data_IF_154888799639
#
_entry.id   IF_154888799639
#
_cell.length_a   1.000
_cell.length_b   1.000
_cell.length_c   1.000
_cell.angle_alpha   90.00
_cell.angle_beta   90.00
_cell.angle_gamma   90.00
#
_symmetry.space_group_name_H-M   'P 1'
#
loop_
_entity.id
_entity.type
_entity.pdbx_description
1 polymer ?
#
# COMPACT_ATOMS: atom_id res chain seq x y z
N UNK A 1 -32.09 -3.25 -6.92
CA UNK A 1 -31.19 -2.56 -6.96
C UNK A 1 -30.94 -2.59 -5.57
N UNK A 2 -29.31 -2.99 -6.05
CA UNK A 2 -28.03 -3.45 -4.94
C UNK A 2 -27.75 -2.29 -5.05
N UNK A 3 -27.48 -1.18 -4.16
CA UNK A 3 -26.32 -0.37 -3.65
C UNK A 3 -25.18 -1.38 -3.72
N UNK A 4 -23.87 -1.06 -4.46
CA UNK A 4 -22.90 -1.81 -4.03
C UNK A 4 -22.37 -0.66 -2.78
N UNK A 5 -22.59 -1.07 -1.57
CA UNK A 5 -22.01 -0.58 0.05
C UNK A 5 -20.40 -0.38 -0.32
N UNK A 6 -20.09 0.79 -0.43
CA UNK A 6 -18.40 1.09 -0.43
C UNK A 6 -17.85 0.43 0.88
N UNK A 7 -17.11 0.09 0.54
CA UNK A 7 -16.69 -0.81 1.61
C UNK A 7 -16.08 -0.18 2.85
N UNK A 8 -16.44 -0.30 4.21
CA UNK A 8 -16.20 0.73 5.24
C UNK A 8 -14.63 0.86 5.19
N UNK A 9 -14.12 1.76 5.02
CA UNK A 9 -12.67 1.95 5.43
C UNK A 9 -12.57 2.63 6.51
N UNK A 10 -11.19 1.75 7.31
CA UNK A 10 -10.98 1.86 8.89
C UNK A 10 -10.51 3.42 8.69
N UNK A 11 -10.73 4.37 9.74
CA UNK A 11 -10.67 5.78 10.32
C UNK A 11 -8.81 5.67 10.23
N UNK A 12 -7.88 5.97 9.20
CA UNK A 12 -6.08 6.03 9.75
C UNK A 12 -6.57 6.62 11.09
N UNK A 13 -7.19 7.56 11.63
CA UNK A 13 -6.55 8.21 12.75
C UNK A 13 -7.13 7.60 13.90
N UNK A 14 -7.61 6.65 13.53
CA UNK A 14 -8.20 5.59 15.18
C UNK A 14 -7.52 4.05 15.19
N UNK A 15 -7.80 3.77 13.80
CA UNK A 15 -7.02 2.57 13.84
C UNK A 15 -5.87 2.10 13.57
N UNK A 16 -5.11 0.88 13.78
CA UNK A 16 -4.13 0.53 13.60
C UNK A 16 -3.45 -0.04 12.00
N UNK A 17 -2.02 0.39 11.62
CA UNK A 17 -2.22 -0.21 10.48
C UNK A 17 -2.46 -1.68 9.94
N UNK A 18 -2.32 -2.57 11.20
CA UNK A 18 -2.71 -3.92 11.05
C UNK A 18 -4.71 -4.02 10.60
N UNK A 19 -4.99 -3.30 11.25
CA UNK A 19 -6.88 -3.34 11.21
C UNK A 19 -6.81 -2.65 9.64
N UNK A 20 -5.99 -1.79 9.43
CA UNK A 20 -6.38 -0.68 8.43
C UNK A 20 -6.33 -1.47 7.33
N UNK A 21 -4.87 -2.37 7.05
CA UNK A 21 -4.87 -3.21 6.15
C UNK A 21 -5.50 -4.66 5.82
N UNK A 22 -5.97 -5.17 7.08
CA UNK A 22 -7.06 -6.72 7.27
C UNK A 22 -8.35 -5.84 6.57
N UNK A 23 -9.11 -4.62 6.67
CA UNK A 23 -10.50 -4.02 6.12
C UNK A 23 -9.85 -3.69 5.01
N UNK A 24 -8.56 -3.49 4.27
CA UNK A 24 -8.30 -2.80 2.70
C UNK A 24 -8.53 -5.05 2.19
N UNK A 25 -7.69 -5.40 2.50
CA UNK A 25 -7.79 -6.85 2.19
C UNK A 25 -9.03 -7.66 2.11
N UNK A 26 -9.90 -7.34 2.94
CA UNK A 26 -11.31 -7.77 2.99
C UNK A 26 -12.56 -7.24 1.72
N UNK A 27 -12.25 -5.89 1.84
CA UNK A 27 -13.41 -5.56 1.00
C UNK A 27 -13.53 -6.10 0.23
N UNK A 28 -14.96 -6.08 -0.53
CA UNK A 28 -15.28 -6.83 -2.00
C UNK A 28 -14.86 -6.30 -3.25
N UNK A 29 -14.51 -7.14 -3.94
CA UNK A 29 -14.12 -6.61 -5.39
C UNK A 29 -15.48 -6.39 -6.24
N UNK A 30 -15.64 -5.42 -6.66
CA UNK A 30 -17.20 -5.21 -6.87
C UNK A 30 -17.31 -5.70 -8.19
N UNK A 31 -18.57 -6.55 -8.43
CA UNK A 31 -18.58 -7.34 -9.73
C UNK A 31 -18.73 -6.65 -11.02
N UNK A 32 -19.26 -5.37 -11.07
CA UNK A 32 -19.51 -4.52 -12.48
C UNK A 32 -18.47 -3.73 -12.69
N UNK A 33 -17.39 -4.18 -11.68
CA UNK A 33 -15.67 -3.55 -12.28
C UNK A 33 -15.02 -4.58 -13.33
N UNK A 34 -14.10 -3.64 -14.01
CA UNK A 34 -14.22 -4.39 -15.58
C UNK A 34 -12.53 -5.50 -15.13
N UNK A 35 -12.38 -6.18 -16.19
CA UNK A 35 -11.08 -7.46 -15.21
C UNK A 35 -10.10 -7.07 -15.26
N UNK A 36 -9.50 -5.89 -15.88
CA UNK A 36 -8.15 -5.33 -15.15
C UNK A 36 -8.03 -4.96 -14.00
N UNK A 37 -8.76 -4.01 -13.47
CA UNK A 37 -9.21 -3.69 -12.42
C UNK A 37 -9.49 -4.87 -11.27
N UNK A 38 -10.02 -5.29 -11.86
CA UNK A 38 -10.02 -6.81 -10.57
C UNK A 38 -8.70 -7.31 -10.54
N UNK A 39 -7.77 -7.66 -11.70
CA UNK A 39 -6.58 -8.21 -11.35
C UNK A 39 -5.63 -7.73 -10.81
N UNK A 40 -6.06 -6.38 -11.29
CA UNK A 40 -4.78 -5.31 -10.08
C UNK A 40 -5.16 -4.96 -8.82
N UNK A 41 -6.65 -5.37 -8.31
CA UNK A 41 -6.66 -5.37 -6.75
C UNK A 41 -6.61 -6.75 -6.53
N UNK A 42 -6.43 -7.49 -7.63
CA UNK A 42 -6.56 -9.03 -6.29
C UNK A 42 -5.02 -9.34 -6.34
N UNK A 43 -3.95 -8.79 -7.11
CA UNK A 43 -2.40 -9.03 -7.09
C UNK A 43 -1.87 -7.98 -5.82
N UNK A 44 -2.91 -6.77 -5.75
CA UNK A 44 -2.53 -5.56 -4.93
C UNK A 44 -2.95 -6.38 -3.24
N UNK A 45 -3.86 -6.92 -3.25
CA UNK A 45 -4.43 -7.60 -1.83
C UNK A 45 -3.46 -8.92 -1.42
N UNK A 46 -3.17 -9.31 -2.08
CA UNK A 46 -1.88 -10.85 -2.18
C UNK A 46 -0.85 -10.00 -1.49
N UNK A 47 -0.32 -8.91 -2.11
CA UNK A 47 1.13 -8.26 -1.67
C UNK A 47 0.70 -7.94 -0.55
N UNK A 48 -0.40 -6.87 0.01
CA UNK A 48 -0.18 -6.29 1.09
C UNK A 48 -0.61 -7.72 2.59
N UNK A 49 -1.26 -8.80 2.16
CA UNK A 49 -1.53 -9.80 3.03
C UNK A 49 -0.10 -9.97 3.26
N UNK A 50 1.00 -10.60 2.07
CA UNK A 50 2.25 -10.62 2.43
C UNK A 50 2.87 -9.81 2.98
N UNK A 51 2.97 -8.64 3.09
CA UNK A 51 4.12 -7.63 3.58
C UNK A 51 3.29 -7.70 5.15
N UNK A 52 1.88 -7.22 5.44
CA UNK A 52 1.37 -7.14 6.56
C UNK A 52 1.89 -8.12 7.61
N UNK A 53 1.83 -9.42 7.20
CA UNK A 53 2.18 -10.87 7.78
C UNK A 53 3.90 -11.44 7.80
N UNK A 54 4.64 -10.17 7.27
CA UNK A 54 6.16 -10.50 7.47
C UNK A 54 6.89 -9.74 8.32
N UNK A 55 7.84 -10.28 9.31
CA UNK A 55 8.09 -10.49 10.66
C UNK A 55 8.42 -8.61 10.44
N UNK A 56 9.35 -7.86 9.94
CA UNK A 56 9.54 -6.60 9.29
C UNK A 56 8.50 -6.03 9.70
N UNK A 57 7.17 -6.23 8.97
CA UNK A 57 5.80 -5.08 9.75
C UNK A 57 5.58 -5.22 11.36
N UNK A 58 6.14 -6.61 11.88
CA UNK A 58 5.18 -6.64 13.50
C UNK A 58 5.03 -5.54 13.86
N UNK A 59 6.22 -4.59 14.59
CA UNK A 59 6.02 -3.30 15.53
C UNK A 59 5.33 -2.25 14.66
N UNK A 60 5.50 -2.42 13.23
CA UNK A 60 4.62 -1.01 12.56
C UNK A 60 3.00 -1.69 12.31
N UNK A 61 2.49 -2.46 12.45
CA UNK A 61 1.47 -2.60 12.39
C UNK A 61 0.74 -2.19 14.04
N UNK A 62 1.26 -2.47 15.15
CA UNK A 62 0.66 -1.79 16.25
C UNK A 62 0.44 -0.46 16.60
N UNK A 63 1.11 0.44 15.70
CA UNK A 63 0.61 1.52 15.61
C UNK A 63 -0.49 2.05 14.57
N UNK A 64 -0.75 3.18 15.14
CA UNK A 64 -2.22 4.10 14.55
C UNK A 64 -1.75 3.89 12.80
N UNK A 65 -2.29 3.99 11.84
CA UNK A 65 -2.00 4.28 10.56
C UNK A 65 -1.20 5.66 10.07
N UNK A 66 -2.03 6.92 10.88
CA UNK A 66 -1.39 8.03 10.53
C UNK A 66 0.17 8.25 11.74
N UNK A 67 0.21 7.68 12.10
CA UNK A 67 1.83 7.85 13.05
C UNK A 67 2.79 7.54 12.29
N UNK A 68 3.86 8.34 12.38
CA UNK A 68 5.31 7.77 12.04
C UNK A 68 5.60 6.37 12.08
N UNK A 69 6.10 5.39 11.36
CA UNK A 69 6.51 4.10 11.61
C UNK A 69 7.66 4.33 12.76
N UNK A 70 7.44 3.06 13.36
CA UNK A 70 8.27 2.48 14.41
C UNK A 70 9.85 2.18 13.82
N UNK A 71 9.70 1.35 12.67
CA UNK A 71 10.45 1.40 12.25
C UNK A 71 10.40 1.74 10.52
N UNK A 72 11.87 2.54 9.97
CA UNK A 72 11.93 2.07 8.85
C UNK A 72 12.86 0.94 8.49
N UNK A 73 11.78 -0.07 7.68
CA UNK A 73 12.72 -1.07 6.92
C UNK A 73 11.84 -1.21 5.53
N UNK A 74 12.41 -2.33 4.50
CA UNK A 74 12.60 -2.14 3.30
C UNK A 74 10.73 -3.09 3.37
N UNK A 75 10.58 -3.72 4.26
CA UNK A 75 9.00 -4.25 4.28
C UNK A 75 8.18 -2.99 4.63
N UNK A 76 8.23 -1.89 5.29
CA UNK A 76 7.70 -1.05 5.56
C UNK A 76 7.45 -0.34 4.08
N UNK A 77 8.49 0.17 4.27
CA UNK A 77 9.04 0.65 2.63
C UNK A 77 7.73 0.43 1.40
N UNK A 78 7.62 -0.91 1.34
CA UNK A 78 6.95 -1.63 0.46
C UNK A 78 5.68 -1.64 0.72
N UNK A 79 5.33 -1.19 2.05
CA UNK A 79 3.81 -1.45 2.54
C UNK A 79 3.11 -0.56 2.07
N UNK A 80 4.10 0.58 2.73
CA UNK A 80 3.50 2.33 2.70
C UNK A 80 3.41 2.69 0.85
N UNK A 81 4.49 2.24 0.16
CA UNK A 81 4.68 2.79 -1.30
C UNK A 81 3.42 2.60 -2.05
N UNK A 82 2.94 0.94 -1.95
CA UNK A 82 1.98 0.59 -2.77
C UNK A 82 0.74 0.69 -1.98
N UNK A 83 0.57 1.48 -0.85
CA UNK A 83 -0.66 1.59 -0.21
C UNK A 83 -1.37 2.79 -0.75
N UNK A 84 -1.01 3.47 -2.13
CA UNK A 84 -1.20 4.64 -2.53
C UNK A 84 -2.63 4.19 -3.27
N UNK A 85 -3.84 4.28 -2.32
CA UNK A 85 -5.07 4.49 -2.87
C UNK A 85 -6.02 3.67 -3.69
N UNK A 86 -6.76 2.68 -3.22
CA UNK A 86 -7.64 1.91 -4.01
C UNK A 86 -8.38 2.80 -4.69
N UNK A 87 -8.51 3.08 -5.80
CA UNK A 87 -9.02 3.44 -6.65
C UNK A 87 -10.72 2.90 -6.48
N UNK A 88 -11.81 3.66 -6.02
CA UNK A 88 -13.25 2.90 -6.21
C UNK A 88 -13.37 2.70 -7.27
N UNK A 89 -13.80 1.89 -7.59
CA UNK A 89 -14.16 1.29 -9.24
C UNK A 89 -15.77 1.71 -9.94
N UNK A 90 -16.45 2.50 -8.51
CA UNK A 90 -17.91 2.79 -9.14
C UNK A 90 -17.39 4.45 -9.87
N UNK A 91 -16.09 4.69 -9.50
CA UNK A 91 -15.79 6.05 -9.95
C UNK A 91 -15.82 5.91 -11.73
N UNK A 92 -16.47 7.56 -11.95
CA UNK A 92 -16.40 7.53 -13.52
C UNK A 92 -15.23 7.64 -13.88
N UNK A 93 -15.20 6.53 -14.72
CA UNK A 93 -13.47 6.53 -15.76
C UNK A 93 -12.95 7.53 -16.30
N UNK A 94 -13.77 8.57 -16.92
CA UNK A 94 -13.80 9.37 -17.37
C UNK A 94 -13.73 10.86 -17.18
N UNK A 95 -13.94 10.95 -15.47
CA UNK A 95 -12.89 11.74 -14.57
C UNK A 95 -11.46 11.99 -14.94
N UNK A 96 -10.62 12.85 -15.00
CA UNK A 96 -8.99 13.26 -14.97
C UNK A 96 -8.65 12.52 -14.11
N UNK A 97 -9.11 12.65 -12.89
CA UNK A 97 -8.78 12.38 -11.31
C UNK A 97 -8.61 11.26 -10.85
N UNK A 98 -10.01 10.10 -11.53
CA UNK A 98 -10.29 9.07 -11.28
C UNK A 98 -8.61 8.44 -12.24
N UNK A 99 -8.44 9.06 -13.51
CA UNK A 99 -7.73 8.36 -14.54
C UNK A 99 -6.04 8.50 -13.24
N UNK A 100 -5.86 9.83 -13.24
CA UNK A 100 -4.42 10.00 -12.82
C UNK A 100 -3.94 9.06 -11.51
N UNK A 101 -5.20 8.94 -10.69
CA UNK A 101 -5.09 8.12 -9.18
C UNK A 101 -4.68 6.82 -9.96
N UNK A 102 -5.60 5.87 -10.83
CA UNK A 102 -5.71 4.74 -11.70
C UNK A 102 -3.93 4.34 -12.26
N UNK A 103 -3.64 5.15 -12.87
CA UNK A 103 -2.20 5.61 -13.66
C UNK A 103 -1.19 5.49 -12.57
N UNK A 104 -0.94 6.05 -10.94
CA UNK A 104 -0.18 6.38 -9.86
C UNK A 104 -0.13 4.93 -9.31
N UNK A 105 -1.70 4.33 -9.04
CA UNK A 105 -1.78 2.78 -8.64
C UNK A 105 -1.35 1.75 -9.67
N UNK A 106 -1.33 2.02 -10.54
CA UNK A 106 -0.30 0.82 -11.80
C UNK A 106 0.97 0.92 -11.45
N UNK A 107 1.30 2.42 -11.95
CA UNK A 107 2.77 2.32 -12.23
C UNK A 107 3.73 2.22 -10.68
N UNK A 108 2.84 2.49 -10.20
CA UNK A 108 3.35 2.03 -8.42
C UNK A 108 3.46 0.34 -8.08
N UNK A 109 2.66 -0.10 -8.60
CA UNK A 109 2.42 -1.44 -8.92
C UNK A 109 3.87 -2.46 -9.52
N UNK A 110 3.74 -1.29 -10.46
CA UNK A 110 5.17 -2.35 -11.56
C UNK A 110 6.29 -1.38 -10.83
N UNK A 111 6.28 -1.00 -10.62
CA UNK A 111 7.83 -0.25 -9.93
C UNK A 111 7.99 -1.05 -8.45
N UNK A 112 6.92 -1.53 -7.25
CA UNK A 112 7.39 -2.34 -6.49
C UNK A 112 7.41 -3.63 -6.79
N UNK A 113 7.18 -4.25 -8.22
CA UNK A 113 7.05 -5.44 -8.71
C UNK A 113 9.10 -5.20 -8.97
N UNK A 114 9.28 -4.21 -9.69
CA UNK A 114 11.24 -3.94 -10.33
C UNK A 114 11.75 -4.14 -8.78
N UNK A 115 11.47 -3.46 -7.78
CA UNK A 115 12.31 -2.94 -6.48
C UNK A 115 12.36 -4.53 -5.50
N UNK A 116 11.65 -5.37 -5.48
CA UNK A 116 11.35 -6.57 -5.50
C UNK A 116 12.36 -7.71 -6.08
N UNK A 117 12.35 -7.39 -7.35
CA UNK A 117 13.21 -8.36 -8.20
C UNK A 117 14.42 -8.28 -8.53
N UNK A 118 14.46 -6.88 -8.14
CA UNK A 118 16.40 -6.18 -7.84
C UNK A 118 17.15 -6.86 -6.54
N UNK A 119 18.48 -7.46 -7.23
CA UNK A 119 19.32 -8.68 -6.42
C UNK A 119 19.67 -7.47 -5.32
N UNK A 120 19.88 -7.49 -4.23
CA UNK A 120 20.83 -6.90 -3.38
C UNK A 120 22.37 -6.79 -3.34
N UNK A 121 23.04 -5.79 -2.87
CA UNK A 121 22.15 -4.27 -2.69
C UNK A 121 21.51 -3.98 -3.79
N UNK A 122 19.97 -3.57 -3.89
CA UNK A 122 19.38 -3.12 -4.92
C UNK A 122 18.78 -1.85 -4.43
N UNK A 123 18.20 -1.16 -5.85
CA UNK A 123 17.40 -0.08 -5.60
C UNK A 123 16.18 0.20 -4.25
N UNK A 124 15.64 -0.65 -4.11
CA UNK A 124 15.07 -0.87 -2.88
C UNK A 124 15.38 -0.62 -1.39
N UNK A 125 17.08 -0.76 -1.15
CA UNK A 125 17.98 -0.66 -0.07
C UNK A 125 18.22 0.75 -0.06
N UNK A 126 18.57 1.26 -1.56
CA UNK A 126 18.60 2.37 -1.76
C UNK A 126 17.45 3.57 -1.15
N UNK A 127 16.32 3.31 -1.70
CA UNK A 127 15.06 4.49 -1.51
C UNK A 127 15.03 4.12 -0.10
N UNK A 128 14.97 3.50 0.59
CA UNK A 128 14.89 3.55 2.04
C UNK A 128 15.93 3.92 3.21
N UNK A 129 17.24 3.62 1.97
CA UNK A 129 18.25 4.87 2.98
C UNK A 129 18.05 6.42 2.28
N UNK A 130 17.12 6.76 1.37
CA UNK A 130 17.00 7.91 1.01
C UNK A 130 15.91 8.70 2.09
N UNK A 131 15.04 7.70 2.18
CA UNK A 131 13.57 8.33 3.04
C UNK A 131 14.26 8.15 4.74
N UNK A 132 15.35 7.20 5.23
CA UNK A 132 15.76 7.55 6.38
C UNK A 132 17.33 8.85 6.22
N UNK A 133 17.31 10.24 6.51
CA UNK A 133 18.15 10.75 6.54
C UNK A 133 19.05 10.31 6.90
N UNK A 134 20.52 9.89 6.86
CA UNK A 134 21.37 9.50 7.72
C UNK A 134 21.32 10.09 8.59
N UNK A 135 21.40 9.90 9.98
CA UNK A 135 21.45 10.30 11.01
C UNK A 135 23.47 9.86 11.17
N UNK A 136 23.93 10.52 10.53
CA UNK A 136 24.96 10.26 10.64
C UNK A 136 25.39 10.58 12.21
N UNK A 137 26.04 10.06 13.13
CA UNK A 137 27.33 10.59 14.24
C UNK A 137 27.08 11.41 14.92
N UNK A 138 26.69 11.99 15.89
CA UNK A 138 27.43 12.87 16.77
C UNK A 138 27.58 11.97 17.48
N UNK A 139 28.74 10.92 17.91
CA UNK A 139 29.75 10.64 18.83
C UNK A 139 30.15 12.28 19.45
N UNK A 140 29.76 12.44 20.94
CA UNK A 140 30.35 13.09 21.64
C UNK A 140 29.78 13.00 23.20
#
# INVERSE_FOLDING_TARGET
>A
MSSATMAAQADPNTSSRAVFTEVLINNPIPDNACEDWKNQVKSLKELYQLLANHPGMSRNNEQLFAQPAHENNTVYFMWDFTMAYMVDPTLPKDKKDVQDRWVDVVSRSVMAANLLLDQPPGMLDQMVSIRIPTRVAKSQ
#
